data_IF_339082251811
#
_entry.id   IF_339082251811
#
_cell.length_a   1.000
_cell.length_b   1.000
_cell.length_c   1.000
_cell.angle_alpha   90.00
_cell.angle_beta   90.00
_cell.angle_gamma   90.00
#
_symmetry.space_group_name_H-M   'P 1'
#
loop_
_entity.id
_entity.type
_entity.pdbx_description
1 polymer ?
#
# COMPACT_ATOMS: atom_id res chain seq x y z
N UNK A 1 -19.24 -14.21 -10.36
CA UNK A 1 -20.49 -12.99 -10.46
C UNK A 1 -19.71 -11.58 -10.16
N UNK A 2 -19.39 -10.89 -10.84
CA UNK A 2 -18.94 -9.62 -10.88
C UNK A 2 -19.60 -8.60 -9.91
N UNK A 3 -19.45 -8.38 -9.24
CA UNK A 3 -20.29 -7.33 -8.80
C UNK A 3 -19.78 -5.73 -8.96
N UNK A 4 -20.86 -5.64 -10.24
CA UNK A 4 -21.08 -4.34 -10.57
C UNK A 4 -21.19 -3.10 -10.10
N UNK A 5 -19.79 -1.90 -10.00
CA UNK A 5 -19.53 -1.02 -8.96
C UNK A 5 -19.84 0.10 -9.63
N UNK A 6 -21.43 0.64 -9.50
CA UNK A 6 -21.49 1.85 -9.74
C UNK A 6 -21.16 2.84 -8.90
N UNK A 7 -19.67 3.42 -9.53
CA UNK A 7 -19.20 4.71 -8.74
C UNK A 7 -19.27 5.57 -9.96
N UNK A 8 -20.49 7.03 -9.75
CA UNK A 8 -20.03 7.69 -10.59
C UNK A 8 -18.76 8.45 -10.65
N UNK A 9 -17.42 8.10 -11.31
CA UNK A 9 -16.41 9.02 -11.74
C UNK A 9 -16.83 10.34 -12.54
N UNK A 10 -16.44 11.81 -12.04
CA UNK A 10 -16.66 12.52 -13.04
C UNK A 10 -15.91 12.35 -14.40
N UNK A 11 -16.23 12.67 -15.35
CA UNK A 11 -16.14 12.53 -16.56
C UNK A 11 -14.70 13.20 -16.91
N UNK A 12 -14.03 14.28 -16.30
CA UNK A 12 -12.58 14.73 -15.83
C UNK A 12 -11.67 14.47 -15.19
N UNK A 13 -12.59 13.24 -14.45
CA UNK A 13 -11.14 12.29 -13.81
C UNK A 13 -11.08 11.31 -14.15
N UNK A 14 -12.05 10.96 -15.08
CA UNK A 14 -12.06 9.63 -15.78
C UNK A 14 -11.08 10.07 -16.99
N UNK A 15 -11.44 10.82 -17.86
CA UNK A 15 -10.05 11.72 -18.94
C UNK A 15 -8.83 11.40 -18.42
N UNK A 16 -8.78 12.32 -17.35
CA UNK A 16 -7.48 12.16 -16.38
C UNK A 16 -6.22 10.87 -16.14
N UNK A 17 -7.36 10.01 -15.31
CA UNK A 17 -6.45 8.62 -15.16
C UNK A 17 -6.54 7.70 -16.56
N UNK A 18 -7.44 7.80 -17.56
CA UNK A 18 -7.50 7.48 -18.91
C UNK A 18 -5.71 7.88 -19.49
N UNK A 19 -5.11 9.00 -19.20
CA UNK A 19 -4.05 9.29 -19.90
C UNK A 19 -2.75 8.92 -19.04
N UNK A 20 -3.29 8.59 -17.84
CA UNK A 20 -1.65 7.87 -17.25
C UNK A 20 -1.31 6.88 -17.69
N UNK A 21 -0.14 6.59 -17.47
CA UNK A 21 0.71 5.54 -18.30
C UNK A 21 -0.21 4.07 -17.24
N UNK A 22 0.13 2.55 -18.57
CA UNK A 22 -0.12 1.66 -17.61
C UNK A 22 1.26 1.34 -16.98
N UNK A 23 0.97 0.83 -15.76
CA UNK A 23 2.21 0.11 -15.04
C UNK A 23 1.94 -0.19 -13.31
N UNK A 24 3.17 -0.12 -12.80
CA UNK A 24 2.66 -0.39 -11.46
C UNK A 24 2.15 1.03 -10.70
N UNK A 25 0.72 0.71 -9.82
CA UNK A 25 0.47 2.05 -9.20
C UNK A 25 0.12 1.46 -7.62
N UNK A 26 0.30 1.97 -6.57
CA UNK A 26 0.07 2.23 -5.21
C UNK A 26 -1.02 2.47 -4.51
N UNK A 27 -2.02 1.93 -3.32
CA UNK A 27 -2.55 2.40 -3.01
C UNK A 27 -1.95 2.78 -1.51
N UNK A 28 -1.98 3.77 -1.00
CA UNK A 28 -2.05 4.36 0.33
C UNK A 28 -2.85 5.19 1.14
N UNK A 29 -3.20 4.32 2.39
CA UNK A 29 -3.98 5.10 3.21
C UNK A 29 -3.70 5.14 4.47
N UNK A 30 -4.62 6.03 5.23
CA UNK A 30 -4.62 6.33 6.66
C UNK A 30 -5.84 6.30 7.30
N UNK A 31 -5.66 5.78 9.09
CA UNK A 31 -7.47 5.77 9.04
C UNK A 31 -7.26 6.04 10.73
N UNK A 32 -8.05 6.85 11.08
CA UNK A 32 -8.14 6.96 12.59
C UNK A 32 -8.47 5.81 13.37
N UNK A 33 -7.71 5.28 13.98
CA UNK A 33 -7.43 4.26 15.32
C UNK A 33 -8.76 4.50 16.38
N UNK A 34 -8.56 5.46 16.77
CA UNK A 34 -9.71 6.18 17.74
C UNK A 34 -11.22 5.82 17.40
N UNK A 35 -11.42 6.43 16.48
CA UNK A 35 -13.03 6.37 15.91
C UNK A 35 -12.67 5.18 15.47
N UNK A 36 -11.75 3.72 14.85
CA UNK A 36 -12.06 2.62 14.68
C UNK A 36 -12.70 2.01 15.72
N UNK A 37 -11.65 1.99 17.17
CA UNK A 37 -11.93 1.14 18.33
C UNK A 37 -12.77 2.00 19.39
N UNK A 38 -12.92 3.21 19.76
CA UNK A 38 -13.93 3.93 20.67
C UNK A 38 -14.93 3.42 20.67
N UNK A 39 -15.85 3.40 21.70
CA UNK A 39 -17.19 3.16 21.37
C UNK A 39 -18.27 3.92 21.05
N UNK A 40 -19.41 3.49 20.54
CA UNK A 40 -20.53 4.21 19.69
C UNK A 40 -20.71 5.34 21.00
N UNK A 41 -20.90 6.81 20.86
CA UNK A 41 -21.09 7.50 19.51
C UNK A 41 -19.31 8.20 18.91
N UNK A 42 -19.11 8.23 20.06
CA UNK A 42 -17.58 8.30 19.10
C UNK A 42 -16.46 7.56 18.23
N UNK A 43 -16.84 6.06 18.25
CA UNK A 43 -15.97 5.52 17.51
C UNK A 43 -16.78 3.96 16.84
N UNK A 44 -16.62 2.95 16.60
CA UNK A 44 -17.08 1.87 16.10
C UNK A 44 -17.04 0.66 16.76
N UNK A 45 -16.21 0.70 18.02
CA UNK A 45 -16.29 -0.04 19.13
C UNK A 45 -15.43 -1.31 18.17
N UNK A 46 -14.23 -1.46 17.18
CA UNK A 46 -14.44 -2.79 16.37
C UNK A 46 -12.89 -2.73 16.61
N UNK A 47 -12.10 -3.88 16.69
CA UNK A 47 -10.53 -4.00 16.63
C UNK A 47 -9.84 -3.38 15.76
N UNK A 48 -8.59 -2.30 15.52
CA UNK A 48 -8.57 -1.61 14.31
C UNK A 48 -8.33 -2.94 13.28
N UNK A 49 -7.57 -3.89 14.14
CA UNK A 49 -6.87 -5.39 13.12
C UNK A 49 -7.86 -5.66 12.17
N UNK A 50 -9.04 -5.74 12.71
CA UNK A 50 -10.16 -6.72 11.90
C UNK A 50 -10.53 -5.51 10.46
N UNK A 51 -10.32 -4.07 10.64
CA UNK A 51 -10.54 -3.07 9.88
C UNK A 51 -9.79 -3.45 8.18
N UNK A 52 -8.23 -3.80 9.37
CA UNK A 52 -7.07 -3.31 8.36
C UNK A 52 -6.89 -4.84 7.52
N UNK A 53 -7.46 -6.09 8.26
CA UNK A 53 -7.61 -7.38 7.49
C UNK A 53 -8.87 -7.14 6.18
N UNK A 54 -9.81 -6.45 6.89
CA UNK A 54 -10.80 -6.50 5.50
C UNK A 54 -10.20 -5.72 4.63
N UNK A 55 -9.43 -4.46 4.65
CA UNK A 55 -8.95 -3.63 3.44
C UNK A 55 -8.21 -4.74 2.93
N UNK A 56 -7.27 -5.59 3.85
CA UNK A 56 -6.06 -5.95 3.12
C UNK A 56 -6.82 -7.23 2.15
N UNK A 57 -7.97 -7.92 2.23
CA UNK A 57 -8.78 -8.86 2.07
C UNK A 57 -9.35 -8.18 0.53
N UNK A 58 -9.83 -6.87 0.50
CA UNK A 58 -10.38 -6.34 -0.41
C UNK A 58 -9.09 -6.12 -1.54
N UNK A 59 -8.32 -5.54 -0.96
CA UNK A 59 -7.02 -5.48 -1.71
C UNK A 59 -6.02 -6.65 -2.70
N UNK A 60 -5.99 -7.79 -1.85
CA UNK A 60 -5.07 -8.99 -2.04
C UNK A 60 -6.36 -9.45 -3.81
N UNK A 61 -7.27 -9.63 -3.24
CA UNK A 61 -8.78 -10.12 -4.27
C UNK A 61 -8.20 -9.75 -5.69
N UNK A 62 -7.76 -7.98 -5.63
CA UNK A 62 -7.19 -7.37 -6.68
C UNK A 62 -6.05 -7.22 -7.34
N UNK A 63 -5.23 -8.37 -6.61
CA UNK A 63 -3.62 -8.53 -7.63
C UNK A 63 -2.85 -7.37 -6.60
N UNK A 64 -3.40 -6.64 -5.51
CA UNK A 64 -2.61 -5.66 -4.92
C UNK A 64 -1.56 -6.65 -3.45
N UNK A 65 -0.19 -6.94 -3.37
CA UNK A 65 0.59 -7.15 -2.54
C UNK A 65 0.47 -6.03 -1.71
N UNK A 66 0.84 -6.49 0.02
CA UNK A 66 1.03 -5.51 0.97
C UNK A 66 2.61 -5.30 0.77
N UNK A 67 3.22 -3.90 0.30
CA UNK A 67 4.27 -3.20 0.99
C UNK A 67 4.89 -3.22 2.53
N UNK A 68 4.10 -2.03 2.60
CA UNK A 68 4.53 -2.08 4.34
C UNK A 68 2.90 -1.26 5.59
N UNK A 69 2.67 -2.36 6.06
CA UNK A 69 0.99 -1.84 6.59
C UNK A 69 -0.23 -1.20 5.87
N UNK A 70 -0.57 0.40 5.76
CA UNK A 70 -1.13 0.92 4.55
C UNK A 70 -0.95 0.74 3.54
N UNK A 71 0.09 0.59 2.94
CA UNK A 71 0.83 0.90 1.21
C UNK A 71 0.78 -0.92 0.79
N UNK A 72 0.04 -0.34 -0.39
CA UNK A 72 -0.33 -1.82 -1.89
C UNK A 72 0.43 -1.37 -2.86
N UNK A 73 0.75 -2.05 -3.52
CA UNK A 73 1.29 -2.54 -4.95
C UNK A 73 0.55 -3.44 -5.97
N UNK A 74 -0.06 -2.87 -6.83
CA UNK A 74 -0.26 -3.64 -7.73
C UNK A 74 0.51 -3.51 -9.21
N UNK A 75 1.54 -4.42 -9.58
CA UNK A 75 2.62 -4.34 -10.45
C UNK A 75 2.51 -4.22 -11.72
N UNK A 76 1.02 -4.37 -12.31
CA UNK A 76 0.57 -4.54 -13.85
C UNK A 76 -0.97 -4.41 -13.27
N UNK A 77 -0.67 -2.99 -13.80
CA UNK A 77 -2.95 -2.04 -13.42
C UNK A 77 -2.73 -0.66 -14.47
N UNK A 78 -4.06 -0.33 -14.42
CA UNK A 78 -4.29 1.15 -15.00
C UNK A 78 -4.54 2.46 -13.92
N UNK A 79 -4.47 3.49 -13.66
CA UNK A 79 -4.97 4.33 -13.09
C UNK A 79 -6.01 4.34 -12.79
N UNK A 80 -6.96 4.18 -13.50
CA UNK A 80 -8.74 3.81 -13.80
C UNK A 80 -8.20 2.18 -12.62
N UNK A 81 -8.36 1.59 -12.64
CA UNK A 81 -8.95 0.40 -11.97
C UNK A 81 -8.48 0.74 -10.64
N UNK A 82 -7.27 1.40 -10.51
CA UNK A 82 -6.61 1.03 -9.03
C UNK A 82 -7.40 2.52 -8.59
N UNK A 83 -7.95 3.17 -9.03
CA UNK A 83 -8.99 4.44 -8.52
C UNK A 83 -10.13 3.55 -8.53
N UNK A 84 -10.90 3.02 -9.13
CA UNK A 84 -12.16 2.15 -9.15
C UNK A 84 -11.60 1.15 -7.74
N UNK A 85 -10.30 0.46 -7.81
CA UNK A 85 -10.26 -0.37 -6.85
C UNK A 85 -9.88 0.41 -5.11
N UNK A 86 -9.56 1.36 -5.16
CA UNK A 86 -9.32 3.02 -3.86
C UNK A 86 -10.54 2.82 -3.72
N UNK A 87 -12.00 3.34 -4.47
CA UNK A 87 -13.06 3.96 -4.04
C UNK A 87 -14.04 2.44 -3.65
N UNK A 88 -13.75 1.19 -4.08
CA UNK A 88 -14.08 0.08 -3.25
C UNK A 88 -14.17 -0.26 -2.03
N UNK A 89 -13.14 0.09 -1.64
CA UNK A 89 -12.32 0.10 -0.21
C UNK A 89 -13.54 0.58 0.76
N UNK A 90 -14.61 1.86 0.26
CA UNK A 90 -15.20 2.18 1.30
C UNK A 90 -16.49 1.34 1.39
N UNK A 91 -16.95 -0.30 0.77
CA UNK A 91 -17.54 -1.20 0.74
C UNK A 91 -16.79 -2.84 1.91
N UNK A 92 -15.90 -2.05 2.99
CA UNK A 92 -15.84 -2.68 4.19
C UNK A 92 -17.00 -2.54 5.35
N UNK A 93 -16.85 -3.66 5.94
CA UNK A 93 -17.90 -3.56 6.67
C UNK A 93 -17.36 -3.16 8.16
N UNK A 94 -18.42 -2.72 8.77
CA UNK A 94 -19.55 -2.17 9.09
C UNK A 94 -19.88 -1.35 7.67
N UNK A 95 -20.93 -0.68 6.98
CA UNK A 95 -20.62 0.21 6.39
C UNK A 95 -20.90 1.91 6.82
N UNK A 96 -19.69 2.47 5.54
CA UNK A 96 -19.65 4.28 6.57
C UNK A 96 -18.44 3.93 7.36
N UNK A 97 -17.58 2.90 7.59
CA UNK A 97 -16.87 2.76 8.57
C UNK A 97 -15.94 3.62 7.98
N UNK A 98 -15.27 3.31 6.73
CA UNK A 98 -13.67 3.95 5.98
C UNK A 98 -14.15 5.28 5.61
N UNK A 99 -15.38 5.63 5.34
CA UNK A 99 -15.62 6.86 5.44
C UNK A 99 -15.47 7.94 6.29
N UNK A 100 -16.13 7.33 7.44
CA UNK A 100 -16.21 7.93 8.86
C UNK A 100 -14.19 7.67 9.69
N UNK A 101 -13.70 7.65 9.62
CA UNK A 101 -12.42 6.83 9.77
C UNK A 101 -11.24 7.40 8.74
N UNK A 102 -11.21 7.45 7.73
CA UNK A 102 -10.46 7.70 6.75
C UNK A 102 -9.66 9.28 7.33
N UNK A 103 -8.42 9.44 7.03
CA UNK A 103 -7.42 10.34 7.27
C UNK A 103 -6.74 11.14 5.67
N UNK A 104 -6.79 10.20 5.33
CA UNK A 104 -6.43 10.28 3.41
C UNK A 104 -6.36 9.04 2.78
N UNK A 105 -6.31 9.06 1.66
CA UNK A 105 -6.51 7.67 0.61
C UNK A 105 -5.85 8.37 -0.66
N UNK A 106 -4.71 7.83 -1.21
CA UNK A 106 -4.02 8.11 -1.97
C UNK A 106 -3.92 6.91 -3.55
N UNK A 107 -4.21 7.41 -4.29
CA UNK A 107 -3.23 6.24 -5.81
C UNK A 107 -1.70 6.90 -5.55
N UNK A 108 -0.74 5.76 -6.45
CA UNK A 108 0.66 6.65 -6.85
C UNK A 108 1.32 5.69 -7.62
N UNK A 109 1.56 6.27 -9.14
CA UNK A 109 2.72 5.42 -9.89
C UNK A 109 3.70 5.56 -9.62
N UNK A 110 4.64 4.07 -9.78
CA UNK A 110 5.90 3.57 -9.16
C UNK A 110 6.44 3.57 -10.98
N UNK A 111 7.52 4.19 -11.30
CA UNK A 111 8.24 4.51 -12.35
C UNK A 111 9.06 2.94 -12.45
N UNK A 112 9.74 2.81 -11.20
CA UNK A 112 9.84 1.34 -10.94
C UNK A 112 9.45 0.13 -10.00
N UNK A 113 8.67 -0.40 -10.46
CA UNK A 113 7.89 -1.60 -9.28
C UNK A 113 8.67 -1.50 -7.98
N UNK A 114 9.85 -1.81 -8.20
CA UNK A 114 10.83 -1.90 -6.98
C UNK A 114 10.97 -1.17 -5.89
N UNK A 115 10.55 0.38 -6.21
CA UNK A 115 11.04 1.55 -5.25
C UNK A 115 12.57 1.77 -5.19
N UNK A 116 12.55 2.39 -4.47
CA UNK A 116 14.18 2.58 -4.18
C UNK A 116 14.27 2.10 -2.51
N UNK A 117 14.48 0.59 -2.05
CA UNK A 117 14.19 0.39 -0.65
C UNK A 117 15.71 0.47 0.01
N UNK A 118 15.64 1.60 0.84
CA UNK A 118 16.64 1.96 1.61
C UNK A 118 17.04 0.95 2.69
N UNK A 119 16.22 0.16 2.89
CA UNK A 119 15.88 -0.53 4.59
C UNK A 119 17.58 -0.86 4.80
N UNK A 120 18.30 -2.24 4.39
CA UNK A 120 19.18 -2.74 4.65
C UNK A 120 20.62 -1.38 4.56
N UNK A 121 20.19 -0.62 3.68
CA UNK A 121 21.58 0.52 3.74
C UNK A 121 21.38 1.64 5.19
N UNK A 122 20.12 1.76 5.77
CA UNK A 122 20.11 2.85 6.73
C UNK A 122 19.93 1.85 8.13
N UNK A 123 19.68 0.35 7.92
CA UNK A 123 19.38 -0.20 9.06
C UNK A 123 20.45 -0.39 9.98
N UNK A 124 20.26 -0.70 11.10
CA UNK A 124 21.73 -0.33 12.28
C UNK A 124 22.63 -1.32 11.68
N UNK A 125 24.12 -1.26 11.68
CA UNK A 125 25.12 -1.73 10.45
C UNK A 125 25.12 -1.68 9.24
N UNK A 126 23.96 -0.79 8.44
CA UNK A 126 24.34 -0.39 7.58
C UNK A 126 25.18 0.52 6.94
N UNK A 127 25.20 0.60 5.41
CA UNK A 127 25.89 1.07 4.80
C UNK A 127 26.45 3.02 5.25
N UNK A 128 24.96 3.23 6.12
CA UNK A 128 24.84 4.87 6.53
C UNK A 128 24.79 4.76 7.97
N UNK A 129 24.74 3.82 8.33
CA UNK A 129 24.66 3.58 10.34
C UNK A 129 25.60 2.28 11.17
N UNK A 130 27.05 2.75 10.98
CA UNK A 130 28.21 2.26 11.40
C UNK A 130 28.05 2.28 12.54
N UNK A 131 27.79 3.29 13.44
CA UNK A 131 27.54 3.16 14.92
C UNK A 131 26.72 2.38 14.99
N UNK A 132 26.98 1.34 15.80
CA UNK A 132 25.80 -0.09 16.58
C UNK A 132 25.28 0.78 17.96
N UNK A 133 24.92 1.64 17.81
CA UNK A 133 24.19 2.51 18.72
C UNK A 133 22.21 2.30 18.48
N UNK A 134 22.25 1.17 19.44
CA UNK A 134 20.85 0.89 19.59
C UNK A 134 20.14 -0.19 19.97
N UNK A 135 18.73 -0.83 19.98
CA UNK A 135 18.26 -1.94 20.20
C UNK A 135 18.31 -2.82 18.87
N UNK A 136 19.23 -3.55 18.60
CA UNK A 136 19.18 -4.54 16.97
C UNK A 136 17.81 -5.17 16.65
N UNK A 137 17.35 -5.03 15.80
CA UNK A 137 16.08 -5.22 15.39
C UNK A 137 15.51 -6.25 15.39
N UNK A 138 14.14 -7.17 15.36
CA UNK A 138 13.79 -8.35 15.18
C UNK A 138 13.23 -8.39 13.68
N UNK A 139 13.61 -9.08 13.16
CA UNK A 139 13.56 -9.93 12.13
C UNK A 139 11.98 -9.21 11.30
N UNK A 140 12.69 -8.06 10.23
CA UNK A 140 11.67 -7.39 9.58
C UNK A 140 10.60 -8.89 8.73
N UNK A 141 9.16 -8.11 7.88
CA UNK A 141 8.51 -8.76 6.67
C UNK A 141 9.06 -8.74 5.44
N UNK A 142 8.46 -9.75 4.66
CA UNK A 142 9.01 -9.41 3.27
C UNK A 142 8.92 -7.83 2.67
N UNK A 143 9.34 -7.14 2.50
CA UNK A 143 8.84 -5.88 1.09
C UNK A 143 8.75 -6.21 -0.07
N UNK A 144 7.87 -6.20 -0.66
CA UNK A 144 7.03 -6.38 -1.70
C UNK A 144 8.38 -5.78 -3.27
N UNK A 145 8.79 -4.51 -2.53
CA UNK A 145 10.34 -3.96 -3.19
C UNK A 145 10.65 -4.95 -3.40
N UNK A 146 11.10 -6.13 -2.97
CA UNK A 146 12.41 -6.51 -2.75
C UNK A 146 12.49 -7.69 -4.22
N UNK A 147 11.80 -7.60 -4.92
CA UNK A 147 11.73 -8.73 -5.97
C UNK A 147 12.55 -8.31 -6.99
N UNK A 148 14.21 -8.19 -7.03
CA UNK A 148 14.61 -7.51 -8.57
C UNK A 148 16.19 -7.76 -8.21
N UNK A 149 16.79 -7.69 -7.31
CA UNK A 149 18.02 -7.58 -7.10
C UNK A 149 18.74 -9.17 -7.37
N UNK A 150 19.07 -9.44 -8.43
CA UNK A 150 19.70 -10.77 -9.39
C UNK A 150 21.22 -9.58 -8.67
N UNK A 151 21.85 -10.46 -7.89
CA UNK A 151 23.63 -10.71 -7.97
C UNK A 151 24.21 -9.94 -8.80
N UNK A 152 24.91 -8.97 -8.84
CA UNK A 152 25.87 -8.64 -9.87
C UNK A 152 26.60 -9.54 -9.71
N UNK A 153 27.10 -9.98 -10.72
CA UNK A 153 28.85 -10.59 -11.13
C UNK A 153 29.75 -10.30 -10.54
N UNK A 154 30.43 -10.56 -9.93
CA UNK A 154 31.80 -9.84 -9.16
C UNK A 154 33.18 -10.07 -10.69
N UNK A 155 33.11 -8.44 -10.88
CA UNK A 155 34.24 -8.37 -11.94
C UNK A 155 35.61 -8.53 -10.99
N UNK A 156 36.19 -9.78 -11.10
CA UNK A 156 37.14 -10.01 -11.22
C UNK A 156 38.48 -8.66 -12.10
N UNK A 157 38.92 -7.89 -11.31
CA UNK A 157 40.00 -7.32 -12.28
C UNK A 157 41.38 -8.24 -11.75
N UNK A 158 41.72 -8.80 -12.68
CA UNK A 158 43.52 -9.26 -12.41
C UNK A 158 44.01 -8.37 -13.48
N UNK A 159 45.07 -7.89 -12.69
CA UNK A 159 46.44 -7.56 -13.92
C UNK A 159 47.29 -8.88 -14.11
#
# INVERSE_FOLDING_TARGET
MDEQVDFHIPPAIFLMLWNLPNGAYGISYDIDTRKTEDVPPHGWGLYRAATYRGLAKQLQRRGYEQCQYSDWLNADTTAADTYMTMLSLMRIEPPGKLQSTLKGVKIHYLADPGGLDGTNTIELGGAYSMHLRGPTRAREYPSCCTSGIAAAPSVHQRI
#
